data_IF_080494438637
#
_entry.id   IF_080494438637
#
_cell.length_a   1.000
_cell.length_b   1.000
_cell.length_c   1.000
_cell.angle_alpha   90.00
_cell.angle_beta   90.00
_cell.angle_gamma   90.00
#
_symmetry.space_group_name_H-M   'P 1'
#
loop_
_entity.id
_entity.type
_entity.pdbx_description
1 polymer ?
#
# COMPACT_ATOMS: atom_id res chain seq x y z
N UNK A 1 15.64 -51.34 30.03
CA UNK A 1 15.14 -50.25 30.69
C UNK A 1 16.93 -49.52 30.93
N UNK A 2 17.29 -48.42 30.41
CA UNK A 2 17.94 -47.65 30.96
C UNK A 2 19.02 -46.82 29.42
N UNK A 3 18.55 -45.75 28.85
CA UNK A 3 19.20 -45.03 27.88
C UNK A 3 19.83 -44.17 28.76
N UNK A 4 21.43 -44.05 28.24
CA UNK A 4 22.13 -42.67 27.63
C UNK A 4 21.43 -42.13 27.52
N UNK A 5 21.39 -41.00 27.44
CA UNK A 5 21.34 -39.54 26.36
C UNK A 5 22.46 -38.27 27.02
N UNK A 6 23.00 -38.03 26.58
CA UNK A 6 24.51 -37.11 26.37
C UNK A 6 24.12 -35.68 26.27
N UNK A 7 24.90 -34.62 26.79
CA UNK A 7 24.71 -33.35 26.75
C UNK A 7 23.72 -32.77 25.56
N UNK A 8 22.90 -31.91 25.61
CA UNK A 8 22.35 -31.29 24.67
C UNK A 8 22.57 -29.60 24.96
N UNK A 9 23.28 -29.12 24.74
CA UNK A 9 23.41 -27.14 24.94
C UNK A 9 22.31 -26.46 24.07
N UNK A 10 21.21 -26.51 25.64
CA UNK A 10 20.28 -25.51 24.91
C UNK A 10 20.62 -23.97 24.91
N UNK A 11 20.40 -23.23 23.68
CA UNK A 11 20.95 -21.88 23.88
C UNK A 11 19.73 -21.45 24.58
N UNK A 12 19.75 -20.62 25.58
CA UNK A 12 19.05 -19.07 25.98
C UNK A 12 19.09 -18.25 24.87
N UNK A 13 17.77 -17.69 24.25
CA UNK A 13 17.66 -16.54 23.50
C UNK A 13 17.46 -15.73 24.73
N UNK A 14 17.53 -14.32 24.07
CA UNK A 14 17.98 -13.15 25.42
C UNK A 14 16.92 -12.04 25.57
N UNK A 15 15.66 -12.48 25.34
CA UNK A 15 14.59 -11.61 26.38
C UNK A 15 13.22 -12.87 26.51
N UNK A 16 13.91 -13.52 27.60
CA UNK A 16 12.92 -13.95 28.45
C UNK A 16 13.58 -13.49 29.63
N UNK A 17 13.02 -12.48 29.95
CA UNK A 17 13.06 -12.31 31.79
C UNK A 17 13.02 -10.82 31.89
N UNK A 18 11.42 -9.90 32.31
CA UNK A 18 11.17 -9.17 33.36
C UNK A 18 10.04 -8.17 32.69
N UNK A 19 8.94 -9.51 33.14
CA UNK A 19 8.03 -8.11 33.14
C UNK A 19 7.59 -8.26 34.75
N UNK A 20 8.25 -7.19 35.48
CA UNK A 20 7.55 -7.18 36.58
C UNK A 20 6.40 -6.23 36.73
N UNK A 21 5.23 -6.80 37.58
CA UNK A 21 4.60 -6.34 37.70
C UNK A 21 4.50 -5.72 38.97
N UNK A 22 4.52 -4.22 39.28
CA UNK A 22 4.04 -3.43 39.99
C UNK A 22 4.72 -2.30 39.60
N UNK A 23 4.09 -1.62 39.54
CA UNK A 23 3.89 0.29 39.34
C UNK A 23 2.97 0.89 38.94
N UNK A 24 1.61 0.38 39.76
CA UNK A 24 0.43 1.14 40.41
C UNK A 24 0.84 2.42 40.42
N UNK A 25 1.02 3.39 39.68
CA UNK A 25 1.18 4.79 39.51
C UNK A 25 -0.64 5.42 38.85
N UNK A 26 -1.28 5.24 39.69
CA UNK A 26 -2.54 5.88 39.60
C UNK A 26 -2.72 7.56 38.27
N UNK A 27 -2.72 6.88 37.04
CA UNK A 27 -2.59 8.51 36.11
C UNK A 27 -4.12 8.73 36.38
N UNK A 28 -4.26 10.45 36.77
CA UNK A 28 -4.91 11.23 36.37
C UNK A 28 -5.98 11.16 35.36
N UNK A 29 -7.43 10.35 35.92
CA UNK A 29 -8.17 10.57 34.53
C UNK A 29 -8.32 12.05 34.11
N UNK A 30 -7.55 12.61 33.70
CA UNK A 30 -7.92 14.03 32.98
C UNK A 30 -8.80 13.58 31.21
N UNK A 31 -9.83 13.21 31.81
CA UNK A 31 -11.25 13.43 31.22
C UNK A 31 -11.80 14.82 30.85
N UNK A 32 -10.60 15.57 30.64
CA UNK A 32 -11.09 16.99 29.87
C UNK A 32 -9.87 16.99 28.94
N UNK A 33 -9.37 16.31 28.35
CA UNK A 33 -8.03 16.77 27.56
C UNK A 33 -9.10 16.19 25.92
N UNK A 34 -9.67 17.24 25.80
CA UNK A 34 -10.50 17.14 24.31
C UNK A 34 -9.54 17.47 23.05
N UNK A 35 -9.83 15.80 22.68
CA UNK A 35 -8.49 15.56 21.64
C UNK A 35 -8.62 17.00 20.59
N UNK A 36 -7.74 17.45 20.16
CA UNK A 36 -7.88 18.34 19.48
C UNK A 36 -7.82 17.91 18.05
N UNK A 37 -9.39 18.32 17.68
CA UNK A 37 -9.70 17.50 16.46
C UNK A 37 -9.12 18.76 15.60
N UNK A 38 -7.68 18.19 15.30
CA UNK A 38 -6.98 18.99 14.45
C UNK A 38 -7.43 19.93 13.57
N UNK A 39 -8.68 19.22 13.05
CA UNK A 39 -9.34 19.65 11.78
C UNK A 39 -10.90 19.97 12.36
N UNK A 40 -11.55 20.05 13.48
CA UNK A 40 -12.61 19.69 13.92
C UNK A 40 -13.78 20.93 12.80
N UNK A 41 -13.52 21.76 12.27
CA UNK A 41 -14.43 22.66 11.67
C UNK A 41 -14.57 21.97 10.06
N UNK A 42 -13.41 21.11 9.61
CA UNK A 42 -13.80 20.40 8.43
C UNK A 42 -14.52 18.85 8.39
N UNK A 43 -14.11 18.56 9.84
CA UNK A 43 -14.26 16.70 10.32
C UNK A 43 -15.33 16.61 9.28
N UNK A 44 -16.28 16.79 9.15
CA UNK A 44 -17.63 16.21 8.18
C UNK A 44 -17.23 16.60 7.15
N UNK A 45 -16.80 17.57 6.46
CA UNK A 45 -16.62 17.74 5.46
C UNK A 45 -15.73 16.58 4.50
N UNK A 46 -14.74 16.81 5.49
CA UNK A 46 -14.16 15.38 5.07
C UNK A 46 -13.95 14.06 5.00
N UNK A 47 -15.30 13.74 6.22
CA UNK A 47 -15.83 12.84 6.11
C UNK A 47 -16.99 12.62 5.18
N UNK A 48 -17.82 13.12 4.30
CA UNK A 48 -18.63 13.49 3.23
C UNK A 48 -17.98 13.57 2.23
N UNK A 49 -16.75 13.93 1.67
CA UNK A 49 -15.92 13.89 0.96
C UNK A 49 -15.20 12.31 0.49
N UNK A 50 -15.05 11.71 1.84
CA UNK A 50 -14.31 10.71 1.25
C UNK A 50 -15.30 9.45 1.35
N UNK A 51 -16.45 9.76 1.76
CA UNK A 51 -17.88 8.74 1.48
C UNK A 51 -18.40 9.71 0.22
N UNK A 52 -18.09 10.18 -0.31
CA UNK A 52 -18.67 10.87 -2.13
C UNK A 52 -17.64 9.93 -2.79
N UNK A 53 -15.94 10.15 -2.56
CA UNK A 53 -15.01 9.68 -3.34
C UNK A 53 -15.05 8.06 -2.91
N UNK A 54 -15.34 7.40 -1.77
CA UNK A 54 -16.24 5.86 -1.98
C UNK A 54 -17.13 5.31 -2.77
N UNK A 55 -17.92 6.12 -3.16
CA UNK A 55 -19.32 5.70 -4.18
C UNK A 55 -18.82 6.11 -5.86
N UNK A 56 -17.77 7.39 -6.07
CA UNK A 56 -17.61 7.50 -7.20
C UNK A 56 -17.07 6.50 -8.08
N UNK A 57 -17.69 5.76 -9.12
CA UNK A 57 -17.11 4.86 -10.04
C UNK A 57 -16.20 4.84 -10.80
N UNK A 58 -15.63 6.26 -11.03
CA UNK A 58 -14.25 6.42 -11.36
C UNK A 58 -13.18 6.44 -11.49
N UNK A 59 -13.43 6.42 -9.27
CA UNK A 59 -12.58 6.15 -8.60
C UNK A 59 -12.35 4.70 -8.22
N UNK A 60 -13.04 3.17 -8.99
CA UNK A 60 -12.92 1.97 -8.36
C UNK A 60 -12.74 1.12 -9.85
N UNK A 61 -12.36 0.52 -9.50
CA UNK A 61 -11.93 -0.50 -10.51
C UNK A 61 -13.26 -1.26 -10.88
N UNK A 62 -13.97 -1.72 -12.29
CA UNK A 62 -15.21 -2.54 -12.19
C UNK A 62 -14.32 -3.76 -11.25
N UNK A 63 -15.60 -4.73 -10.32
CA UNK A 63 -15.07 -5.68 -9.98
C UNK A 63 -14.58 -6.93 -10.95
N UNK A 64 -15.52 -7.05 -12.40
CA UNK A 64 -15.42 -7.83 -13.43
C UNK A 64 -14.59 -7.53 -14.42
N UNK A 65 -13.53 -6.69 -14.45
CA UNK A 65 -12.66 -6.21 -15.48
C UNK A 65 -12.53 -7.26 -16.28
N UNK A 66 -11.40 -8.52 -15.84
CA UNK A 66 -10.73 -9.61 -15.95
C UNK A 66 -11.71 -10.07 -16.87
N UNK A 67 -12.94 -9.79 -16.82
CA UNK A 67 -13.82 -10.86 -18.00
C UNK A 67 -14.46 -9.97 -18.80
N UNK A 68 -14.67 -8.86 -18.16
CA UNK A 68 -15.36 -7.99 -19.17
C UNK A 68 -14.44 -7.01 -20.38
N UNK A 69 -13.44 -6.81 -19.71
CA UNK A 69 -12.26 -5.85 -20.49
C UNK A 69 -11.45 -6.97 -20.93
N UNK A 70 -10.78 -8.02 -20.17
CA UNK A 70 -9.93 -8.75 -21.14
C UNK A 70 -10.25 -10.57 -21.55
N UNK A 71 -11.49 -10.63 -21.21
CA UNK A 71 -11.63 -11.68 -21.29
C UNK A 71 -11.20 -12.98 -20.88
N UNK A 72 -11.10 -12.94 -19.77
CA UNK A 72 -10.21 -14.25 -19.20
C UNK A 72 -8.43 -14.01 -19.41
N UNK A 73 -7.78 -13.45 -20.49
CA UNK A 73 -6.40 -13.16 -20.70
C UNK A 73 -6.14 -13.03 -19.57
N UNK A 74 -6.00 -11.98 -18.71
CA UNK A 74 -5.59 -12.10 -17.50
C UNK A 74 -6.01 -13.00 -16.37
N UNK A 75 -4.88 -13.40 -15.57
CA UNK A 75 -5.48 -14.43 -14.89
C UNK A 75 -5.29 -13.78 -13.68
N UNK A 76 -6.78 -14.06 -12.23
CA UNK A 76 -6.53 -13.59 -11.18
C UNK A 76 -5.06 -13.59 -10.29
N UNK A 77 -4.38 -15.12 -10.20
CA UNK A 77 -2.98 -15.35 -10.18
C UNK A 77 -2.03 -14.36 -10.51
N UNK A 78 -1.93 -13.84 -11.99
CA UNK A 78 -0.84 -12.80 -12.92
C UNK A 78 -1.70 -11.65 -12.08
N UNK A 79 -2.16 -10.97 -11.72
CA UNK A 79 -2.90 -9.72 -11.15
C UNK A 79 -2.21 -10.10 -9.13
N UNK A 80 -2.35 -11.55 -8.61
CA UNK A 80 -1.90 -11.24 -7.12
C UNK A 80 -0.30 -11.25 -7.34
N UNK A 81 0.18 -11.96 -8.20
CA UNK A 81 1.99 -11.56 -7.94
C UNK A 81 2.54 -10.40 -8.41
N UNK A 82 1.82 -9.01 -8.78
CA UNK A 82 2.15 -8.32 -8.93
C UNK A 82 2.40 -7.90 -7.99
N UNK A 83 1.61 -7.22 -6.88
CA UNK A 83 1.58 -6.78 -5.62
C UNK A 83 3.05 -7.32 -4.94
N UNK A 84 3.14 -8.41 -4.77
CA UNK A 84 4.78 -8.92 -4.21
C UNK A 84 5.74 -8.07 -4.44
N UNK A 85 5.57 -7.67 -6.50
CA UNK A 85 6.39 -7.80 -6.95
C UNK A 85 6.94 -5.90 -6.58
N UNK A 86 5.81 -5.42 -7.04
CA UNK A 86 5.88 -3.80 -6.47
C UNK A 86 6.30 -3.86 -5.40
N UNK A 87 5.54 -4.19 -4.02
CA UNK A 87 5.93 -4.24 -3.15
C UNK A 87 8.06 -4.25 -2.71
N UNK A 88 8.35 -5.05 -3.56
CA UNK A 88 9.89 -5.08 -3.81
C UNK A 88 10.71 -4.20 -4.42
N UNK A 89 9.99 -3.55 -5.47
CA UNK A 89 10.30 -1.83 -5.92
C UNK A 89 10.22 -1.05 -5.02
N UNK A 90 9.21 -0.70 -4.10
CA UNK A 90 8.69 0.44 -3.26
C UNK A 90 9.69 0.32 -2.24
N UNK A 91 10.59 -0.98 -1.51
CA UNK A 91 11.06 -1.44 -0.25
C UNK A 91 12.41 -0.70 -1.12
N UNK A 92 12.68 -0.82 -2.28
CA UNK A 92 14.15 -0.88 -2.91
C UNK A 92 14.57 0.29 -3.00
N UNK A 93 13.81 1.09 -2.75
CA UNK A 93 14.04 2.67 -3.54
C UNK A 93 13.22 3.59 -2.28
N UNK A 94 13.01 2.83 -0.99
CA UNK A 94 12.64 3.55 0.43
C UNK A 94 11.31 4.23 0.02
N UNK A 95 10.59 4.16 -0.43
CA UNK A 95 9.14 4.91 -1.18
C UNK A 95 8.33 4.67 0.13
N UNK A 96 7.33 5.94 0.55
CA UNK A 96 6.47 6.26 1.48
C UNK A 96 5.33 4.84 1.48
N UNK A 97 5.20 4.29 2.85
CA UNK A 97 3.89 3.13 2.16
C UNK A 97 2.47 3.58 1.94
N UNK A 98 2.66 4.59 1.61
CA UNK A 98 0.93 5.04 0.96
C UNK A 98 1.47 4.61 -0.58
N UNK A 99 2.46 4.61 -1.51
CA UNK A 99 3.08 4.37 -2.26
C UNK A 99 2.44 2.87 -2.94
N UNK A 100 2.45 2.07 -2.28
CA UNK A 100 2.27 0.40 -3.03
C UNK A 100 0.43 0.67 -3.37
N UNK A 101 -0.04 1.31 -1.91
CA UNK A 101 -1.51 0.72 -2.05
C UNK A 101 -1.77 1.51 -3.09
N UNK A 102 -1.18 3.29 -3.39
CA UNK A 102 -1.65 4.07 -4.35
C UNK A 102 -1.52 3.32 -6.41
N UNK A 103 -0.29 2.69 -6.03
CA UNK A 103 0.09 1.74 -7.35
C UNK A 103 -0.74 0.73 -7.08
N UNK A 104 -1.18 0.24 -6.43
CA UNK A 104 -2.46 -0.82 -6.85
C UNK A 104 -3.75 -0.49 -7.12
N UNK A 105 -3.90 0.88 -6.70
CA UNK A 105 -5.26 1.39 -6.80
C UNK A 105 -5.16 1.51 -8.48
N UNK A 106 -4.01 2.11 -8.89
CA UNK A 106 -3.71 2.96 -10.11
C UNK A 106 -3.63 1.56 -11.59
N UNK A 107 -2.90 0.28 -11.07
CA UNK A 107 -2.79 -0.69 -11.75
C UNK A 107 -4.76 -1.19 -12.01
N UNK A 108 -5.30 -1.67 -10.68
CA UNK A 108 -6.60 -1.87 -10.60
C UNK A 108 -7.23 -0.98 -11.65
N UNK A 109 -7.47 0.85 -11.71
CA UNK A 109 -8.21 1.15 -12.82
C UNK A 109 -7.88 1.02 -13.66
N UNK A 110 -6.36 1.22 -14.32
CA UNK A 110 -5.73 1.31 -15.14
C UNK A 110 -6.03 -0.37 -16.39
N UNK A 111 -6.69 -1.42 -16.03
CA UNK A 111 -7.09 -2.50 -16.28
C UNK A 111 -8.50 -2.44 -16.25
N UNK A 112 -9.02 -1.90 -15.21
CA UNK A 112 -10.44 -1.90 -15.76
C UNK A 112 -10.67 -0.64 -16.50
N UNK A 113 -10.37 -0.06 -16.98
CA UNK A 113 -10.36 1.16 -18.61
C UNK A 113 -9.78 1.03 -19.66
N UNK A 114 -8.30 0.36 -19.45
CA UNK A 114 -7.52 -0.38 -20.54
C UNK A 114 -7.39 -1.49 -21.36
N UNK A 115 -8.02 -2.14 -22.26
CA UNK A 115 -8.32 -3.71 -22.68
C UNK A 115 -6.63 -3.77 -23.14
N UNK A 116 -5.88 -5.01 -22.71
CA UNK A 116 -4.66 -5.44 -23.50
C UNK A 116 -4.76 -6.68 -24.03
N UNK A 117 -5.21 -6.17 -25.53
CA UNK A 117 -5.46 -7.48 -26.10
C UNK A 117 -4.61 -8.52 -27.07
N UNK A 118 -3.40 -8.09 -26.28
CA UNK A 118 -1.96 -8.91 -26.61
C UNK A 118 -1.15 -9.22 -25.38
N UNK A 119 -2.06 -9.25 -23.99
CA UNK A 119 -1.60 -9.86 -22.55
C UNK A 119 -0.12 -10.21 -23.33
N UNK A 120 1.24 -10.08 -22.47
CA UNK A 120 2.27 -10.54 -21.76
C UNK A 120 2.55 -10.01 -20.24
N UNK A 121 3.02 -10.88 -19.49
CA UNK A 121 4.10 -10.72 -18.57
C UNK A 121 4.50 -9.51 -18.32
N UNK A 122 5.50 -9.31 -19.86
CA UNK A 122 5.91 -7.99 -19.41
C UNK A 122 4.92 -6.63 -19.24
N UNK A 123 4.06 -6.74 -20.10
CA UNK A 123 3.35 -5.99 -20.23
C UNK A 123 2.66 -5.53 -19.10
N UNK A 124 2.23 -6.74 -18.24
CA UNK A 124 1.53 -6.52 -16.97
C UNK A 124 2.85 -5.81 -15.94
N UNK A 125 3.68 -6.30 -15.85
CA UNK A 125 4.98 -5.61 -15.14
C UNK A 125 5.61 -4.63 -15.71
N UNK A 126 5.39 -4.07 -16.73
CA UNK A 126 5.77 -2.66 -17.49
C UNK A 126 4.86 -0.95 -16.59
N UNK A 127 3.32 -1.77 -16.68
CA UNK A 127 2.37 -1.07 -15.87
C UNK A 127 2.02 -1.09 -14.30
N UNK A 128 2.67 -2.05 -13.80
CA UNK A 128 3.10 -2.63 -12.46
C UNK A 128 4.19 -1.12 -11.70
N UNK A 129 5.29 -1.38 -13.17
CA UNK A 129 6.43 -0.83 -12.44
C UNK A 129 6.18 1.00 -12.61
N UNK A 130 5.35 1.10 -13.97
CA UNK A 130 4.68 2.92 -13.57
C UNK A 130 3.64 3.30 -13.14
N UNK A 131 3.25 2.19 -12.48
CA UNK A 131 1.91 2.83 -11.40
C UNK A 131 2.84 3.02 -10.01
N UNK A 132 4.28 2.00 -9.66
CA UNK A 132 4.96 2.32 -8.84
C UNK A 132 5.47 4.08 -8.90
N UNK A 133 5.96 4.02 -10.10
CA UNK A 133 6.80 5.45 -10.44
C UNK A 133 5.75 6.82 -9.94
N UNK A 134 4.43 6.31 -10.47
CA UNK A 134 3.19 7.84 -10.77
C UNK A 134 3.00 7.59 -9.45
N UNK A 135 2.84 6.55 -8.84
CA UNK A 135 2.12 6.99 -7.24
C UNK A 135 3.34 7.46 -6.49
N UNK A 136 4.67 7.44 -6.84
CA UNK A 136 5.84 7.79 -5.68
C UNK A 136 5.92 9.08 -6.05
N UNK A 137 5.48 9.43 -7.46
CA UNK A 137 5.99 10.91 -7.80
C UNK A 137 4.53 11.95 -7.06
N UNK A 138 3.87 11.12 -6.74
CA UNK A 138 2.33 11.41 -6.40
C UNK A 138 2.27 11.88 -5.02
N UNK A 139 3.15 10.90 -3.71
CA UNK A 139 3.24 10.33 -2.41
C UNK A 139 4.19 11.02 -1.33
N UNK A 140 5.35 11.41 -2.34
CA UNK A 140 6.22 11.96 -2.24
C UNK A 140 7.52 13.03 -2.99
N UNK A 141 7.85 14.30 -2.24
CA UNK A 141 8.38 15.09 -2.97
C UNK A 141 9.74 14.43 -3.41
N UNK A 142 10.82 14.16 -2.02
CA UNK A 142 11.53 13.69 -2.29
C UNK A 142 11.98 12.49 -3.03
N UNK A 143 11.07 11.54 -3.80
CA UNK A 143 10.96 10.81 -4.69
C UNK A 143 11.83 11.07 -5.91
N UNK A 144 11.77 12.24 -6.34
CA UNK A 144 11.73 13.17 -7.63
C UNK A 144 13.88 12.91 -7.56
N UNK A 145 14.13 12.60 -6.14
CA UNK A 145 16.26 12.50 -6.06
C UNK A 145 16.12 10.76 -6.29
N UNK A 146 15.11 10.32 -5.92
CA UNK A 146 15.61 8.48 -5.40
C UNK A 146 14.76 7.77 -6.48
N UNK A 147 13.85 8.13 -7.70
CA UNK A 147 13.20 7.32 -8.39
C UNK A 147 13.18 8.13 -9.84
N UNK A 148 13.92 7.66 -10.91
CA UNK A 148 13.73 8.33 -12.32
C UNK A 148 13.22 7.49 -13.29
N UNK A 149 12.54 7.59 -14.64
CA UNK A 149 11.89 6.54 -15.44
C UNK A 149 13.32 5.86 -15.89
N UNK A 150 14.77 5.77 -15.43
CA UNK A 150 15.74 5.40 -16.22
C UNK A 150 16.09 4.27 -14.53
N UNK A 151 16.22 4.27 -13.70
CA UNK A 151 15.84 3.54 -12.36
C UNK A 151 14.76 2.41 -12.36
N UNK A 152 13.47 2.85 -13.33
CA UNK A 152 12.78 1.83 -12.96
C UNK A 152 13.10 1.05 -13.97
N UNK A 153 13.32 1.58 -15.57
CA UNK A 153 13.82 0.57 -16.75
C UNK A 153 15.01 -0.35 -16.37
N UNK A 154 15.99 0.23 -15.77
CA UNK A 154 17.03 -0.58 -15.13
C UNK A 154 16.57 -1.99 -14.18
N UNK A 155 15.80 -1.62 -12.90
CA UNK A 155 15.59 -2.18 -12.58
C UNK A 155 14.38 -3.81 -13.12
N UNK A 156 13.91 -3.38 -13.63
CA UNK A 156 12.99 -3.81 -14.73
C UNK A 156 13.68 -5.09 -15.28
N UNK A 157 14.69 -4.50 -15.79
CA UNK A 157 15.81 -5.21 -16.67
C UNK A 157 15.42 -5.37 -18.25
N UNK A 158 13.35 -5.53 -18.36
CA UNK A 158 13.01 -5.43 -19.84
C UNK A 158 12.14 -4.32 -20.29
N UNK A 159 12.60 -3.17 -19.85
CA UNK A 159 11.59 -2.27 -20.47
C UNK A 159 12.88 -1.27 -20.74
N UNK A 160 12.55 -0.39 -21.60
CA UNK A 160 13.56 0.98 -22.18
C UNK A 160 13.00 2.17 -21.76
N UNK A 161 13.77 3.10 -21.13
CA UNK A 161 12.69 4.11 -20.29
C UNK A 161 11.39 5.06 -21.33
N UNK A 162 11.79 4.67 -22.81
CA UNK A 162 10.68 5.40 -23.79
C UNK A 162 9.55 4.64 -23.30
N UNK A 163 9.67 3.04 -23.15
CA UNK A 163 8.39 2.46 -22.58
C UNK A 163 7.65 2.80 -21.14
N UNK A 164 8.53 3.25 -20.69
CA UNK A 164 8.38 3.95 -19.14
C UNK A 164 7.55 4.89 -19.40
N UNK A 165 8.17 6.01 -20.20
CA UNK A 165 7.22 7.48 -20.23
C UNK A 165 6.18 7.33 -20.93
N UNK A 166 6.05 6.34 -22.05
CA UNK A 166 4.75 6.02 -22.93
C UNK A 166 3.42 5.66 -22.15
N UNK A 167 4.04 4.51 -21.16
CA UNK A 167 2.98 3.93 -20.35
C UNK A 167 2.75 4.83 -19.05
N UNK A 168 3.18 5.82 -18.81
CA UNK A 168 3.18 6.57 -18.13
C UNK A 168 2.06 7.76 -18.25
N UNK A 169 2.33 8.12 -19.57
CA UNK A 169 1.06 8.84 -20.75
C UNK A 169 -0.14 8.17 -20.32
N UNK A 170 -0.06 7.22 -20.96
CA UNK A 170 -0.97 6.22 -21.14
C UNK A 170 -2.30 6.15 -19.80
N UNK A 171 -1.47 5.85 -19.18
CA UNK A 171 -1.90 5.71 -17.57
C UNK A 171 -2.18 6.73 -16.78
N UNK A 172 -1.96 8.04 -17.14
CA UNK A 172 -2.45 9.31 -16.72
C UNK A 172 -3.82 9.90 -17.23
N UNK A 173 -3.81 8.96 -18.87
CA UNK A 173 -5.24 9.85 -19.42
C UNK A 173 -5.61 8.70 -18.86
N UNK A 174 -5.90 7.13 -19.07
CA UNK A 174 -6.48 6.20 -18.03
C UNK A 174 -7.50 6.35 -16.84
N UNK A 175 -6.31 7.04 -16.12
CA UNK A 175 -6.67 7.50 -14.60
C UNK A 175 -7.77 8.93 -14.62
N UNK A 176 -7.92 9.57 -16.03
CA UNK A 176 -8.32 10.60 -16.29
C UNK A 176 -7.57 11.70 -15.15
N UNK A 177 -6.80 11.76 -14.60
CA UNK A 177 -5.70 12.12 -13.93
C UNK A 177 -5.91 12.87 -12.92
N UNK A 178 -6.80 11.98 -12.19
CA UNK A 178 -7.45 11.65 -11.35
C UNK A 178 -6.54 10.57 -9.70
N UNK A 179 -5.27 10.99 -9.47
CA UNK A 179 -4.18 10.56 -8.37
C UNK A 179 -4.66 10.42 -6.90
N UNK A 180 -5.33 11.38 -6.82
CA UNK A 180 -5.91 11.40 -5.23
C UNK A 180 -6.89 10.58 -4.99
N UNK A 181 -7.09 9.65 -5.19
CA UNK A 181 -7.96 8.46 -5.38
C UNK A 181 -8.05 8.35 -3.51
N UNK A 182 -8.63 7.35 -2.92
CA UNK A 182 -8.98 6.85 -1.45
C UNK A 182 -8.09 5.72 -1.78
N UNK A 183 -7.18 5.40 -1.00
CA UNK A 183 -6.78 4.04 -0.43
C UNK A 183 -7.11 3.60 0.68
N UNK A 184 -6.52 2.33 0.96
CA UNK A 184 -7.09 1.81 2.27
C UNK A 184 -6.38 2.48 3.71
N UNK A 185 -5.24 3.51 3.37
CA UNK A 185 -4.47 3.59 4.46
C UNK A 185 -5.06 4.91 4.81
N UNK A 186 -6.30 5.91 3.47
CA UNK A 186 -6.91 6.73 3.59
C UNK A 186 -7.89 7.18 5.19
N UNK A 187 -8.75 5.64 4.85
CA UNK A 187 -9.66 5.39 5.81
C UNK A 187 -9.04 4.76 7.13
N UNK A 188 -8.06 4.41 7.25
CA UNK A 188 -7.61 3.41 8.51
C UNK A 188 -7.10 5.24 8.72
N UNK A 189 -6.38 5.63 8.49
CA UNK A 189 -5.49 7.44 9.14
C UNK A 189 -6.99 8.16 9.73
N UNK A 190 -7.91 8.02 8.83
CA UNK A 190 -9.20 8.74 9.21
C UNK A 190 -9.64 8.31 10.58
N UNK A 191 -10.06 7.05 10.34
CA UNK A 191 -10.83 6.38 11.40
C UNK A 191 -9.60 6.13 12.78
N UNK A 192 -8.54 6.24 12.86
CA UNK A 192 -7.96 5.79 13.71
C UNK A 192 -6.79 7.49 14.06
N UNK A 193 -7.42 8.86 13.99
CA UNK A 193 -7.06 9.79 14.18
C UNK A 193 -7.65 10.12 15.00
N UNK A 194 -8.29 9.70 16.32
CA UNK A 194 -8.75 9.97 17.12
C UNK A 194 -8.28 8.83 18.32
N UNK A 195 -7.19 8.29 18.08
CA UNK A 195 -7.71 6.52 19.01
C UNK A 195 -6.24 7.68 19.76
N UNK A 196 -5.83 7.24 20.37
CA UNK A 196 -4.74 7.97 21.63
C UNK A 196 -3.86 6.25 22.27
N UNK A 197 -2.28 6.33 21.95
CA UNK A 197 -1.74 5.48 22.76
C UNK A 197 -0.99 4.22 21.71
N UNK A 198 -0.45 3.51 22.39
CA UNK A 198 -0.06 2.27 21.97
C UNK A 198 -0.99 1.50 20.93
N UNK A 199 -2.10 1.72 21.53
CA UNK A 199 -3.20 0.57 20.61
C UNK A 199 -3.58 1.56 19.18
N UNK A 200 -3.27 2.32 18.35
CA UNK A 200 -2.82 3.32 17.43
C UNK A 200 -2.15 2.49 16.50
N UNK A 201 -0.48 2.37 16.77
CA UNK A 201 0.69 1.75 16.38
C UNK A 201 0.24 0.19 16.46
N UNK A 202 -0.74 -0.59 17.07
CA UNK A 202 -1.08 -2.17 16.82
C UNK A 202 -1.89 -1.61 16.39
N UNK A 203 -3.06 -0.96 15.69
CA UNK A 203 -3.81 -0.87 14.89
C UNK A 203 -3.41 -0.67 13.62
N UNK A 204 -2.43 -0.14 13.71
CA UNK A 204 -1.82 0.33 12.30
C UNK A 204 -0.87 -0.70 11.93
N UNK A 205 -0.14 -0.94 12.47
CA UNK A 205 0.32 -2.47 12.74
C UNK A 205 -0.37 -3.94 11.98
N UNK A 206 -1.54 -3.79 12.71
CA UNK A 206 -2.28 -5.16 11.89
C UNK A 206 -3.02 -4.72 10.94
N UNK A 207 -3.45 -3.82 10.59
CA UNK A 207 -4.28 -3.65 9.38
C UNK A 207 -3.22 -3.30 8.42
N UNK A 208 -1.40 -2.84 8.46
CA UNK A 208 -0.89 -2.95 7.64
C UNK A 208 -0.42 -4.22 7.47
N UNK A 209 -0.73 -5.32 8.21
CA UNK A 209 -0.22 -6.90 8.42
C UNK A 209 -1.09 -7.54 7.18
N UNK A 210 -2.50 -7.18 7.80
CA UNK A 210 -3.41 -7.35 7.20
C UNK A 210 -3.82 -7.56 5.33
N UNK A 211 -3.33 -5.87 5.03
CA UNK A 211 -3.27 -5.15 4.07
C UNK A 211 -2.17 -5.99 3.22
N UNK A 212 -0.82 -6.50 3.87
CA UNK A 212 0.11 -6.73 2.85
C UNK A 212 0.21 -8.32 2.70
N UNK A 213 -0.24 -8.99 3.50
CA UNK A 213 -0.85 -10.85 3.25
C UNK A 213 0.46 -11.58 3.52
N UNK A 214 0.97 -11.75 4.60
CA UNK A 214 1.61 -12.96 5.21
C UNK A 214 1.14 -13.60 6.34
#
# INVERSE_FOLDING_TARGET
MRAHRSSGHHLVFPWSEQYNDDDDASVPDDSSASCPQLCAPYDDDIDSNLRAMEKDTAQRPSPDYLDTVHDGQISAAARASLVPWMGRLTHRFELAIGTLHRAVSYVERFLSARALPRYTAHQLSLIGATAVYVAAKYEDQETVFKLDAREIAGYSKFTSVQEVLAMESEMMVALGYRLGGLNTETFVDHFTRYSKGKEELHVQRLTRHVATGH
#
